data_IF_371200894820
#
_entry.id   IF_371200894820
#
_cell.length_a   1.000
_cell.length_b   1.000
_cell.length_c   1.000
_cell.angle_alpha   90.00
_cell.angle_beta   90.00
_cell.angle_gamma   90.00
#
_symmetry.space_group_name_H-M   'P 1'
#
loop_
_entity.id
_entity.type
_entity.pdbx_description
1 polymer ?
#
# COMPACT_ATOMS: atom_id res chain seq x y z
N UNK A 1 4.30 -9.60 8.22
CA UNK A 1 3.76 -9.97 7.08
C UNK A 1 4.95 -10.85 6.06
N UNK A 2 4.36 -11.80 5.24
CA UNK A 2 6.13 -11.83 4.23
C UNK A 2 5.75 -11.40 3.43
N UNK A 3 6.91 -11.06 2.25
CA UNK A 3 6.94 -10.35 1.11
C UNK A 3 6.14 -10.75 -0.16
N UNK A 4 5.73 -12.58 -0.25
CA UNK A 4 5.33 -13.15 -1.21
C UNK A 4 3.55 -12.75 -0.86
N UNK A 5 3.28 -12.72 -0.08
CA UNK A 5 1.95 -12.27 0.38
C UNK A 5 1.67 -10.82 0.10
N UNK A 6 2.51 -10.11 0.63
CA UNK A 6 2.14 -8.63 0.53
C UNK A 6 2.47 -8.79 -1.48
N UNK A 7 3.02 -9.31 -1.98
CA UNK A 7 3.25 -9.00 -3.49
C UNK A 7 1.58 -9.31 -4.12
N UNK A 8 1.26 -10.43 -3.84
CA UNK A 8 -0.46 -11.23 -4.15
C UNK A 8 -0.94 -10.00 -4.15
N UNK A 9 -0.92 -9.13 -3.31
CA UNK A 9 -2.28 -8.34 -2.61
C UNK A 9 -2.05 -7.21 -3.63
N UNK A 10 -1.08 -6.78 -3.77
CA UNK A 10 -0.50 -5.61 -4.61
C UNK A 10 -0.50 -5.77 -5.90
N UNK A 11 -0.83 -7.40 -6.18
CA UNK A 11 -0.55 -7.82 -7.96
C UNK A 11 -2.04 -7.71 -7.95
N UNK A 12 -2.94 -7.96 -7.05
CA UNK A 12 -4.48 -7.78 -7.34
C UNK A 12 -5.16 -6.48 -7.07
N UNK A 13 -4.79 -5.50 -6.19
CA UNK A 13 -4.74 -4.13 -6.76
C UNK A 13 -4.52 -3.46 -8.36
N UNK A 14 -3.25 -4.01 -8.48
CA UNK A 14 -2.70 -4.05 -9.47
C UNK A 14 -3.88 -4.07 -10.89
N UNK A 15 -4.64 -5.17 -10.45
CA UNK A 15 -5.16 -5.72 -11.50
C UNK A 15 -6.95 -4.97 -11.67
N UNK A 16 -7.15 -4.51 -10.10
CA UNK A 16 -8.18 -3.98 -10.35
C UNK A 16 -7.89 -2.56 -10.67
N UNK A 17 -6.62 -2.15 -10.40
CA UNK A 17 -6.55 -0.16 -10.86
C UNK A 17 -6.58 -0.32 -12.81
N UNK A 18 -5.94 -1.26 -12.95
CA UNK A 18 -6.03 -1.36 -14.58
C UNK A 18 -7.34 -1.69 -14.78
N UNK A 19 -8.01 -2.59 -14.42
CA UNK A 19 -9.51 -3.11 -14.46
C UNK A 19 -10.27 -1.26 -14.50
N UNK A 20 -10.57 -0.47 -13.63
CA UNK A 20 -10.99 0.88 -13.38
C UNK A 20 -11.11 1.33 -14.45
N UNK A 21 -9.16 2.12 -14.56
CA UNK A 21 -8.84 2.55 -15.68
C UNK A 21 -9.47 2.66 -17.26
N UNK A 22 -9.56 0.84 -17.57
CA UNK A 22 -10.02 0.82 -18.77
C UNK A 22 -11.58 0.98 -19.01
N UNK A 23 -12.54 0.65 -17.52
CA UNK A 23 -13.82 1.13 -17.23
C UNK A 23 -13.89 2.33 -18.06
N UNK A 24 -13.48 3.50 -17.21
CA UNK A 24 -13.41 4.99 -17.55
C UNK A 24 -12.61 5.24 -18.98
N UNK A 25 -11.82 5.41 -19.30
CA UNK A 25 -11.01 5.39 -20.32
C UNK A 25 -11.50 4.62 -22.26
N UNK A 26 -11.72 3.56 -21.76
CA UNK A 26 -12.05 2.49 -22.97
C UNK A 26 -13.67 2.81 -23.61
N UNK A 27 -13.97 1.74 -21.74
CA UNK A 27 -15.71 1.77 -21.79
C UNK A 27 -16.31 3.03 -21.56
N UNK A 28 -15.72 4.10 -21.13
CA UNK A 28 -16.48 5.50 -20.73
C UNK A 28 -17.58 5.37 -19.50
N UNK A 29 -17.51 4.17 -18.77
CA UNK A 29 -17.88 4.48 -17.80
C UNK A 29 -18.11 5.25 -16.66
N UNK A 30 -19.14 5.99 -16.03
CA UNK A 30 -18.83 7.33 -14.77
C UNK A 30 -18.12 6.68 -13.84
N UNK A 31 -17.13 7.59 -13.43
CA UNK A 31 -16.41 7.22 -12.59
C UNK A 31 -16.42 6.86 -11.24
N UNK A 32 -18.07 7.12 -10.39
CA UNK A 32 -18.21 6.66 -9.56
C UNK A 32 -18.77 5.17 -9.63
N UNK A 33 -19.60 4.67 -10.74
CA UNK A 33 -19.90 3.57 -11.30
C UNK A 33 -18.40 2.18 -11.39
N UNK A 34 -17.28 3.00 -11.89
CA UNK A 34 -16.33 2.50 -11.97
C UNK A 34 -15.82 2.26 -10.57
N UNK A 35 -15.82 3.14 -9.95
CA UNK A 35 -15.17 2.50 -8.48
C UNK A 35 -16.18 2.01 -7.81
N UNK A 36 -17.43 1.64 -7.83
CA UNK A 36 -18.54 0.65 -7.02
C UNK A 36 -17.89 -0.72 -7.53
N UNK A 37 -17.77 -0.82 -8.60
CA UNK A 37 -17.38 -1.89 -9.29
C UNK A 37 -16.12 -2.71 -9.00
N UNK A 38 -15.08 -1.74 -8.59
CA UNK A 38 -13.77 -2.28 -8.00
C UNK A 38 -13.32 -2.47 -6.60
N UNK A 39 -14.53 -1.11 -5.91
CA UNK A 39 -13.83 -0.99 -4.22
C UNK A 39 -13.93 -2.27 -3.63
N UNK A 40 -14.79 -3.13 -3.51
CA UNK A 40 -14.69 -4.36 -3.02
C UNK A 40 -13.31 -5.36 -3.22
N UNK A 41 -12.65 -5.12 -4.15
CA UNK A 41 -11.19 -5.49 -4.06
C UNK A 41 -10.07 -4.83 -3.19
N UNK A 42 -10.66 -3.73 -3.68
CA UNK A 42 -9.52 -2.81 -2.50
C UNK A 42 -10.01 -2.63 -1.19
N UNK A 43 -11.11 -2.54 -0.80
CA UNK A 43 -11.77 -3.01 0.46
C UNK A 43 -10.87 -4.19 1.16
N UNK A 44 -11.13 -5.11 0.61
CA UNK A 44 -10.44 -6.68 0.76
C UNK A 44 -8.83 -6.67 1.07
N UNK A 45 -8.57 -5.84 -0.45
CA UNK A 45 -6.82 -5.58 0.07
C UNK A 45 -6.67 -4.77 1.32
N UNK A 46 -7.32 -3.61 1.63
CA UNK A 46 -6.58 -3.15 2.56
C UNK A 46 -7.12 -3.81 4.07
N UNK A 47 -8.34 -4.60 3.91
CA UNK A 47 -8.45 -5.35 5.12
C UNK A 47 -7.58 -6.50 5.47
N UNK A 48 -6.53 -7.27 4.16
CA UNK A 48 -5.86 -8.14 4.45
C UNK A 48 -4.59 -7.70 5.06
N UNK A 49 -4.45 -6.24 4.44
CA UNK A 49 -3.38 -5.11 5.06
C UNK A 49 -2.96 -4.92 6.41
N UNK A 50 -4.37 -4.54 6.80
CA UNK A 50 -4.88 -3.83 8.05
C UNK A 50 -4.80 -2.40 7.73
N UNK A 51 -4.66 -1.66 6.51
CA UNK A 51 -4.96 -0.45 6.36
C UNK A 51 -5.92 0.57 6.14
N UNK A 52 -6.00 1.80 6.32
CA UNK A 52 -7.16 2.47 6.15
C UNK A 52 -7.73 2.75 7.24
N UNK A 53 -9.20 2.16 7.36
CA UNK A 53 -10.66 1.52 7.88
C UNK A 53 -9.90 0.81 8.83
N UNK A 54 -9.35 -0.67 8.37
CA UNK A 54 -9.09 -1.64 8.95
C UNK A 54 -8.01 -1.95 10.07
N UNK A 55 -6.67 -0.39 10.43
CA UNK A 55 -6.14 -0.43 11.35
C UNK A 55 -6.11 -1.26 12.72
N UNK A 56 -4.91 -2.36 12.63
CA UNK A 56 -5.26 -3.02 14.19
C UNK A 56 -4.54 -1.96 15.19
N UNK A 57 -5.07 -1.45 16.17
CA UNK A 57 -4.81 0.06 16.72
C UNK A 57 -3.49 -0.56 17.64
N UNK A 58 -3.80 -1.95 18.26
CA UNK A 58 -3.00 -2.59 19.03
C UNK A 58 -1.37 -2.45 18.52
N UNK A 59 -1.39 -2.40 17.40
CA UNK A 59 -0.17 -2.85 16.54
C UNK A 59 0.65 -1.70 15.77
N UNK A 60 -0.99 -0.49 16.03
CA UNK A 60 -0.25 0.34 14.94
C UNK A 60 1.10 1.34 15.61
N UNK A 61 1.67 1.35 14.40
CA UNK A 61 3.20 2.40 15.16
C UNK A 61 2.65 4.05 14.39
N UNK A 62 2.28 4.81 13.92
CA UNK A 62 1.79 6.14 13.44
C UNK A 62 3.00 6.88 13.55
N UNK A 63 4.42 6.33 12.43
CA UNK A 63 5.57 7.26 12.49
C UNK A 63 5.68 7.52 11.16
N UNK A 64 5.78 8.89 10.68
CA UNK A 64 6.66 9.59 9.62
C UNK A 64 7.93 9.05 9.50
N UNK A 65 8.25 8.85 8.47
CA UNK A 65 10.07 8.79 8.23
C UNK A 65 10.56 8.79 6.59
N UNK A 66 11.64 8.45 6.13
CA UNK A 66 12.03 8.56 5.21
C UNK A 66 13.38 7.32 4.33
N UNK A 67 13.42 7.04 3.44
CA UNK A 67 14.57 6.22 2.86
C UNK A 67 15.49 6.84 2.68
N UNK A 68 16.69 6.08 3.25
CA UNK A 68 18.26 6.42 3.65
C UNK A 68 18.87 5.62 2.41
N UNK A 69 18.12 5.03 1.24
CA UNK A 69 18.82 4.52 0.26
C UNK A 69 17.58 3.87 -0.71
N UNK A 70 17.86 4.43 -2.14
CA UNK A 70 16.63 3.94 -3.14
C UNK A 70 16.16 2.45 -2.73
N UNK A 71 14.47 2.14 -2.95
CA UNK A 71 13.87 1.43 -2.83
C UNK A 71 13.05 1.10 -3.74
N UNK A 72 13.02 0.04 -4.87
CA UNK A 72 12.56 -0.12 -5.72
C UNK A 72 11.90 1.29 -7.10
N UNK A 73 11.21 1.81 -6.71
CA UNK A 73 10.54 3.24 -7.59
C UNK A 73 10.75 4.33 -6.54
N UNK A 74 11.02 4.05 -5.25
CA UNK A 74 10.57 5.15 -4.49
C UNK A 74 12.25 5.50 -4.74
N UNK A 75 12.47 6.55 -4.55
CA UNK A 75 13.86 7.48 -3.99
C UNK A 75 14.45 7.52 -2.77
N UNK A 76 15.50 8.02 -2.72
CA UNK A 76 16.11 7.99 -1.45
C UNK A 76 15.01 9.26 -0.84
N UNK A 77 15.43 9.78 0.62
CA UNK A 77 14.80 10.72 1.10
C UNK A 77 13.04 10.65 1.00
N UNK A 78 12.28 9.66 -0.41
CA UNK A 78 10.73 9.21 -0.18
C UNK A 78 10.62 9.34 1.39
N UNK A 79 9.35 10.61 1.52
CA UNK A 79 8.72 10.50 2.97
C UNK A 79 7.74 9.66 3.03
N UNK A 80 7.32 8.58 3.82
CA UNK A 80 6.47 7.84 4.06
C UNK A 80 6.19 7.32 5.71
N UNK A 81 5.02 6.69 5.50
CA UNK A 81 3.96 6.90 7.13
C UNK A 81 4.23 5.31 7.19
N UNK A 82 4.77 5.10 8.68
CA UNK A 82 5.08 3.45 8.84
C UNK A 82 3.99 3.46 9.75
N UNK A 83 3.03 2.16 9.28
CA UNK A 83 1.98 1.65 9.69
C UNK A 83 2.21 0.36 10.94
N UNK A 84 2.98 -0.79 10.30
CA UNK A 84 3.27 -1.57 10.98
C UNK A 84 4.94 -2.32 11.23
N UNK A 85 5.34 -2.73 11.91
CA UNK A 85 6.78 -2.81 12.26
C UNK A 85 6.55 -4.79 11.90
N UNK A 86 7.41 -5.15 11.27
CA UNK A 86 7.26 -7.15 11.85
C UNK A 86 8.48 -7.48 12.40
N UNK A 87 8.24 -8.46 13.02
CA UNK A 87 9.57 -9.40 13.76
C UNK A 87 10.13 -9.60 12.62
N UNK A 88 9.88 -10.06 11.48
CA UNK A 88 11.04 -10.40 10.32
C UNK A 88 11.84 -9.21 9.89
N UNK A 89 11.89 -7.90 10.52
CA UNK A 89 12.71 -6.56 10.16
C UNK A 89 12.08 -5.72 8.66
N UNK A 90 10.68 -6.42 8.28
CA UNK A 90 10.13 -5.82 7.31
C UNK A 90 8.69 -4.31 8.07
N UNK A 91 8.86 -3.50 7.46
CA UNK A 91 8.17 -2.61 7.45
C UNK A 91 6.42 -2.23 6.49
N UNK A 92 5.38 -2.42 6.81
CA UNK A 92 4.71 -2.14 6.13
C UNK A 92 4.26 -0.46 5.91
N UNK A 93 4.57 0.15 5.37
CA UNK A 93 4.13 1.87 5.18
C UNK A 93 3.77 2.38 4.00
N UNK A 94 3.18 3.53 3.54
CA UNK A 94 2.59 4.13 2.73
C UNK A 94 2.82 5.51 2.64
N UNK A 95 2.37 5.85 1.38
CA UNK A 95 2.94 6.83 0.43
C UNK A 95 2.08 8.41 1.06
N UNK A 96 2.33 9.45 0.77
CA UNK A 96 1.34 10.37 0.81
C UNK A 96 0.31 10.22 0.17
N UNK A 97 0.38 9.70 -0.87
CA UNK A 97 -0.61 9.12 -2.20
C UNK A 97 -1.54 7.99 -2.02
N UNK A 98 -1.31 7.24 -0.85
CA UNK A 98 -2.08 5.96 -0.07
C UNK A 98 -1.40 4.55 -0.53
N UNK A 99 -0.02 4.59 -1.04
CA UNK A 99 0.32 3.41 -1.88
C UNK A 99 1.22 2.82 -1.13
N UNK A 100 1.03 1.53 -1.01
CA UNK A 100 1.77 0.84 0.45
C UNK A 100 2.61 -0.21 0.16
N UNK A 101 3.82 -0.06 0.91
CA UNK A 101 5.07 -0.51 0.54
C UNK A 101 5.52 -1.65 1.52
N UNK A 102 6.23 -2.71 1.39
CA UNK A 102 6.81 -3.83 2.59
C UNK A 102 8.20 -3.26 2.19
N UNK A 103 8.88 -2.44 3.13
CA UNK A 103 10.43 -2.21 2.85
C UNK A 103 10.95 -2.61 4.33
N UNK A 104 12.14 -2.83 3.98
CA UNK A 104 12.98 -3.23 4.82
C UNK A 104 13.73 -2.56 6.37
N UNK A 105 13.51 -2.86 7.03
CA UNK A 105 13.97 -1.61 8.31
C UNK A 105 15.36 -0.98 8.06
N UNK A 106 16.11 -1.39 7.78
CA UNK A 106 17.89 -1.10 7.05
C UNK A 106 17.88 -0.09 6.15
N UNK A 107 16.42 0.32 5.33
CA UNK A 107 16.28 1.19 4.20
C UNK A 107 15.89 2.43 5.02
N UNK A 108 15.44 2.56 5.91
CA UNK A 108 14.85 3.97 6.70
C UNK A 108 15.96 4.54 7.34
N UNK A 109 15.85 5.85 7.38
CA UNK A 109 17.09 6.97 7.61
C UNK A 109 17.31 6.59 9.40
N UNK A 110 16.65 6.19 10.29
CA UNK A 110 16.60 5.55 11.34
C UNK A 110 14.95 5.18 12.46
N UNK A 111 14.74 4.42 13.09
CA UNK A 111 13.92 4.64 13.88
C UNK A 111 14.63 5.12 15.48
#
# INVERSE_FOLDING_TARGET
MDRKLFNIVQGYNGLANDIYFKLIDELKIDMDVAEELTQKVYDYSDKVLKTGNYVDRDMFVDKWTHLNKKYNELEKYHKFHVIYEYDNGLILGETTSGLGYLIPKDHLEKY
#
